data_IF_163883930611
#
_entry.id   IF_163883930611
#
_cell.length_a   1.000
_cell.length_b   1.000
_cell.length_c   1.000
_cell.angle_alpha   90.00
_cell.angle_beta   90.00
_cell.angle_gamma   90.00
#
_symmetry.space_group_name_H-M   'P 1'
#
loop_
_entity.id
_entity.type
_entity.pdbx_description
1 polymer ?
#
# COMPACT_ATOMS: atom_id res chain seq x y z
N UNK A 1 -18.90 24.78 -15.99
CA UNK A 1 -18.88 23.11 -16.08
C UNK A 1 -19.90 22.07 -14.86
N UNK A 2 -20.34 21.79 -15.46
CA UNK A 2 -21.72 21.10 -14.76
C UNK A 2 -20.82 19.94 -13.46
N UNK A 3 -20.73 20.25 -12.38
CA UNK A 3 -20.34 19.36 -11.54
C UNK A 3 -20.84 18.23 -11.25
N UNK A 4 -20.36 17.07 -11.51
CA UNK A 4 -20.81 15.20 -11.77
C UNK A 4 -20.95 15.26 -9.87
N UNK A 5 -22.29 15.61 -10.13
CA UNK A 5 -23.26 15.48 -8.59
C UNK A 5 -23.42 14.15 -8.52
N UNK A 6 -22.91 13.25 -7.87
CA UNK A 6 -23.38 11.78 -7.60
C UNK A 6 -24.46 11.99 -6.83
N UNK A 7 -25.38 11.74 -7.58
CA UNK A 7 -26.66 11.49 -6.57
C UNK A 7 -27.68 10.86 -7.24
N UNK A 8 -27.92 9.71 -6.28
CA UNK A 8 -29.06 8.94 -6.91
C UNK A 8 -30.40 8.97 -7.75
N UNK A 9 -30.98 8.83 -8.25
CA UNK A 9 -32.03 8.93 -8.70
C UNK A 9 -33.29 9.21 -7.56
N UNK A 10 -33.84 10.61 -7.23
CA UNK A 10 -34.78 10.43 -6.46
C UNK A 10 -34.25 11.06 -4.69
N UNK A 11 -32.99 11.48 -4.99
CA UNK A 11 -32.40 12.42 -3.19
C UNK A 11 -32.31 13.18 -3.61
N UNK A 12 -32.82 14.62 -3.92
CA UNK A 12 -32.93 15.98 -4.01
C UNK A 12 -32.20 16.41 -2.59
N UNK A 13 -31.18 17.23 -2.39
CA UNK A 13 -30.30 17.29 -1.20
C UNK A 13 -30.92 18.91 -0.21
N UNK A 14 -31.38 18.94 0.54
CA UNK A 14 -31.27 20.30 1.34
C UNK A 14 -29.92 21.20 1.21
N UNK A 15 -30.48 22.60 0.48
CA UNK A 15 -29.19 23.87 0.19
C UNK A 15 -27.98 23.76 1.31
N UNK A 16 -28.15 23.61 2.49
CA UNK A 16 -27.32 24.11 3.55
C UNK A 16 -26.78 22.73 4.27
N UNK A 17 -26.62 21.49 4.10
CA UNK A 17 -25.87 20.54 4.60
C UNK A 17 -24.54 20.35 4.19
N UNK A 18 -23.47 20.59 4.34
CA UNK A 18 -22.23 20.38 3.98
C UNK A 18 -21.70 19.07 4.23
N UNK A 19 -22.01 18.43 3.09
CA UNK A 19 -21.63 16.81 3.34
C UNK A 19 -19.99 16.98 3.36
N UNK A 20 -19.55 17.00 4.32
CA UNK A 20 -18.33 16.73 4.33
C UNK A 20 -17.79 15.47 4.04
N UNK A 21 -17.09 14.73 3.11
CA UNK A 21 -16.73 13.78 2.42
C UNK A 21 -15.06 13.92 2.08
N UNK A 22 -14.43 12.66 2.41
CA UNK A 22 -12.95 11.89 2.19
C UNK A 22 -12.66 10.73 1.56
N UNK A 23 -11.45 10.61 1.05
CA UNK A 23 -11.43 9.59 -0.13
C UNK A 23 -10.36 9.28 1.21
N UNK A 24 -10.10 7.74 1.03
CA UNK A 24 -8.99 7.11 2.20
C UNK A 24 -8.11 5.87 0.54
N UNK A 25 -6.75 6.21 1.27
CA UNK A 25 -5.94 5.62 0.91
C UNK A 25 -5.42 4.70 1.73
N UNK A 26 -5.92 2.71 1.83
CA UNK A 26 -5.67 2.04 3.21
C UNK A 26 -4.78 1.24 2.49
N UNK A 27 -3.40 1.53 2.30
CA UNK A 27 -1.96 0.70 1.69
C UNK A 27 -1.81 0.28 2.59
N UNK A 28 -0.61 -0.82 2.18
CA UNK A 28 -0.02 -2.11 2.95
C UNK A 28 0.81 -1.31 3.96
N UNK A 29 1.52 -0.41 3.42
CA UNK A 29 2.58 0.31 4.25
C UNK A 29 2.34 1.57 4.80
N UNK A 30 1.80 2.52 3.98
CA UNK A 30 1.49 4.04 4.69
C UNK A 30 0.03 3.58 3.67
N UNK A 31 -0.33 4.67 4.45
CA UNK A 31 -1.91 4.98 4.39
C UNK A 31 -2.13 6.94 4.49
N UNK A 32 -3.39 7.63 3.60
CA UNK A 32 -3.67 8.82 3.88
C UNK A 32 -5.13 8.93 3.41
N UNK A 33 -5.35 10.06 3.87
CA UNK A 33 -6.47 10.60 3.77
C UNK A 33 -6.60 12.33 2.70
N UNK A 34 -7.58 12.30 1.96
CA UNK A 34 -7.54 13.20 0.96
C UNK A 34 -9.71 13.86 0.85
N UNK A 35 -9.13 15.05 0.76
CA UNK A 35 -10.84 15.51 0.32
C UNK A 35 -10.83 16.94 -0.41
N UNK A 36 -11.62 16.70 -1.14
CA UNK A 36 -12.06 18.21 -2.47
C UNK A 36 -12.29 19.08 -2.04
N UNK A 37 -11.88 20.58 -1.70
CA UNK A 37 -12.15 21.86 -1.27
C UNK A 37 -12.08 22.67 -2.68
N UNK A 38 -12.95 23.33 -2.17
CA UNK A 38 -12.86 24.45 -3.60
C UNK A 38 -12.57 23.80 -4.62
N UNK A 39 -12.62 23.11 -5.33
CA UNK A 39 -12.77 22.17 -6.43
C UNK A 39 -11.57 21.50 -6.62
N UNK A 40 -10.24 21.79 -5.46
CA UNK A 40 -9.10 21.24 -5.40
C UNK A 40 -8.62 19.95 -4.58
N UNK A 41 -8.37 18.84 -4.91
CA UNK A 41 -8.50 17.76 -3.70
C UNK A 41 -6.79 17.75 -3.66
N UNK A 42 -6.93 17.76 -1.84
CA UNK A 42 -5.57 18.15 -1.44
C UNK A 42 -5.66 17.37 -0.23
N UNK A 43 -4.35 16.35 -0.01
CA UNK A 43 -4.26 15.56 1.56
C UNK A 43 -4.44 16.30 2.46
N UNK A 44 -4.74 15.68 3.70
CA UNK A 44 -5.18 16.29 5.02
C UNK A 44 -4.08 15.70 5.88
N UNK A 45 -3.09 16.44 6.06
CA UNK A 45 -1.87 16.11 7.20
C UNK A 45 -2.54 16.52 8.76
N UNK A 46 -1.59 15.40 9.42
CA UNK A 46 -1.97 16.05 10.85
C UNK A 46 -1.31 16.95 11.54
N UNK A 47 -1.45 16.89 12.96
CA UNK A 47 -0.98 18.24 13.68
C UNK A 47 0.56 18.30 13.37
N UNK A 48 1.42 17.94 13.17
CA UNK A 48 2.81 17.54 12.80
C UNK A 48 2.92 18.08 11.12
N UNK A 49 1.93 18.68 9.98
CA UNK A 49 2.22 18.59 8.43
C UNK A 49 2.18 17.37 7.89
N UNK A 50 2.06 16.08 8.28
CA UNK A 50 2.39 15.05 7.88
C UNK A 50 1.38 14.17 7.06
N UNK A 51 1.63 14.19 6.11
CA UNK A 51 0.21 14.03 4.71
C UNK A 51 -0.05 12.38 5.43
N UNK A 52 1.35 11.22 5.09
CA UNK A 52 1.21 10.16 5.14
C UNK A 52 1.18 9.26 6.26
N UNK A 53 0.47 8.29 6.91
CA UNK A 53 0.14 7.54 7.87
C UNK A 53 0.99 6.14 7.79
N UNK A 54 1.95 5.74 8.54
CA UNK A 54 2.45 4.62 8.23
C UNK A 54 1.44 3.87 9.01
N UNK A 55 0.84 2.14 8.02
CA UNK A 55 0.01 1.20 8.43
C UNK A 55 0.17 0.38 9.25
N UNK A 56 0.50 1.22 10.83
CA UNK A 56 0.77 -0.22 11.60
C UNK A 56 0.48 0.45 13.08
N UNK A 57 0.54 -0.75 13.78
CA UNK A 57 -0.52 -0.35 14.30
C UNK A 57 0.01 -1.39 15.98
N UNK A 58 0.35 -0.45 16.98
CA UNK A 58 0.86 -1.53 18.49
C UNK A 58 -0.05 -1.52 19.54
N UNK A 59 0.03 -2.13 19.98
CA UNK A 59 -1.13 -3.15 21.08
C UNK A 59 -0.52 -2.95 22.50
N UNK A 60 -0.35 -1.99 23.14
CA UNK A 60 0.08 -1.80 24.29
C UNK A 60 -1.01 -2.34 25.29
N UNK A 61 -0.56 -2.21 26.64
CA UNK A 61 -1.64 -2.70 27.86
C UNK A 61 -2.92 -2.06 28.33
N UNK A 62 -2.10 -0.31 27.56
CA UNK A 62 -3.03 0.43 28.53
C UNK A 62 -3.77 1.49 27.16
N UNK A 63 -2.77 0.99 25.98
CA UNK A 63 -3.67 1.50 24.93
C UNK A 63 -3.40 0.87 23.52
N UNK A 64 -3.78 1.93 22.40
CA UNK A 64 -3.09 1.46 20.91
C UNK A 64 -2.52 2.54 20.50
N UNK A 65 -1.64 2.29 19.63
CA UNK A 65 -0.78 3.25 19.08
C UNK A 65 -0.84 3.09 17.62
N UNK A 66 -0.75 4.01 16.47
CA UNK A 66 -1.16 3.89 15.40
C UNK A 66 -0.24 4.87 14.62
N UNK A 67 0.52 4.69 13.64
CA UNK A 67 1.32 5.58 12.62
C UNK A 67 2.84 5.43 13.41
N UNK A 68 3.24 6.61 13.40
CA UNK A 68 4.93 7.32 13.47
C UNK A 68 5.04 6.52 15.15
N UNK A 69 4.25 6.47 16.06
CA UNK A 69 3.96 6.29 17.46
C UNK A 69 4.16 4.60 17.50
N UNK A 70 3.49 4.07 17.01
CA UNK A 70 3.12 2.27 16.85
C UNK A 70 4.88 2.22 16.10
N UNK A 71 5.25 2.94 14.99
CA UNK A 71 6.96 2.24 14.67
C UNK A 71 8.07 2.69 14.92
N UNK A 72 7.68 3.76 15.90
CA UNK A 72 8.95 3.94 16.93
C UNK A 72 8.93 2.77 18.37
N UNK A 73 8.09 1.96 18.52
CA UNK A 73 8.42 1.13 19.32
C UNK A 73 8.17 -0.79 18.66
N UNK A 74 8.45 -1.07 17.14
CA UNK A 74 8.19 -1.84 16.23
C UNK A 74 9.55 -2.38 16.50
N UNK A 75 10.65 -2.20 16.93
CA UNK A 75 11.74 -3.14 16.87
C UNK A 75 11.44 -3.52 18.38
N UNK A 76 11.55 -3.08 19.29
CA UNK A 76 11.40 -3.20 20.56
C UNK A 76 10.39 -4.14 21.16
N UNK A 77 9.29 -4.13 20.63
CA UNK A 77 7.96 -4.77 20.81
C UNK A 77 7.33 -5.04 19.09
N UNK A 78 8.51 -5.55 18.65
CA UNK A 78 7.95 -6.41 17.51
C UNK A 78 7.13 -7.17 17.31
N UNK A 79 6.04 -8.50 18.35
CA UNK A 79 5.20 -8.90 18.13
C UNK A 79 3.69 -8.53 18.52
N UNK A 80 3.81 -6.95 19.11
CA UNK A 80 2.71 -6.38 19.68
C UNK A 80 2.50 -5.60 18.48
N UNK A 81 3.65 -4.60 17.63
CA UNK A 81 3.45 -4.12 16.84
C UNK A 81 3.22 -4.76 14.95
N UNK A 82 2.04 -4.38 14.60
CA UNK A 82 1.44 -5.49 13.91
C UNK A 82 1.84 -3.74 12.64
N UNK A 83 2.53 -4.72 11.19
CA UNK A 83 2.74 -4.10 10.12
C UNK A 83 2.09 -5.39 9.22
N UNK A 84 1.74 -4.15 7.75
CA UNK A 84 1.69 -4.99 6.82
C UNK A 84 0.02 -5.63 6.65
N UNK A 85 -0.70 -5.25 7.94
CA UNK A 85 -1.99 -5.84 8.19
C UNK A 85 -3.10 -6.42 7.08
N UNK A 86 -2.99 -5.83 5.74
CA UNK A 86 -3.73 -5.92 4.90
C UNK A 86 -2.96 -6.84 4.03
N UNK A 87 -1.73 -7.04 3.83
CA UNK A 87 -1.52 -8.23 3.60
C UNK A 87 -2.08 -10.06 4.38
N UNK A 88 -2.49 -9.78 5.31
CA UNK A 88 -3.17 -10.90 6.13
C UNK A 88 -4.51 -10.56 5.84
N UNK A 89 -5.63 -10.15 5.09
CA UNK A 89 -6.60 -9.73 5.18
C UNK A 89 -7.28 -11.03 3.92
N UNK A 90 -8.12 -11.79 4.44
CA UNK A 90 -8.54 -12.79 3.23
C UNK A 90 -7.91 -13.72 3.49
N UNK A 91 -6.75 -14.23 3.90
CA UNK A 91 -5.79 -15.51 3.92
C UNK A 91 -6.09 -16.24 5.22
N UNK A 92 -5.87 -17.53 4.59
CA UNK A 92 -5.68 -18.81 5.63
C UNK A 92 -4.38 -18.49 6.76
N UNK A 93 -4.35 -19.41 7.60
CA UNK A 93 -3.34 -19.15 8.80
C UNK A 93 -1.88 -19.78 7.71
N UNK A 94 -2.64 -21.32 7.20
CA UNK A 94 -1.13 -21.89 6.59
C UNK A 94 -1.00 -20.94 5.35
N UNK A 95 -1.72 -20.26 4.17
CA UNK A 95 -1.37 -19.09 3.69
C UNK A 95 -0.16 -18.47 4.36
N UNK A 96 -0.67 -17.65 5.15
CA UNK A 96 0.11 -16.95 6.01
C UNK A 96 1.13 -16.93 6.32
N UNK A 97 1.67 -18.46 6.94
CA UNK A 97 3.12 -18.65 7.43
C UNK A 97 3.29 -19.52 6.60
N UNK A 98 2.98 -20.07 5.04
CA UNK A 98 3.76 -20.29 3.67
C UNK A 98 4.28 -18.73 3.25
N UNK A 99 4.01 -17.94 2.96
CA UNK A 99 4.16 -16.93 2.24
C UNK A 99 5.07 -15.75 3.37
N UNK A 100 5.07 -15.64 4.58
CA UNK A 100 5.73 -14.57 5.60
C UNK A 100 6.06 -15.79 6.75
N UNK A 101 6.86 -16.50 6.43
CA UNK A 101 7.57 -17.64 7.72
C UNK A 101 8.31 -16.48 8.68
N UNK A 102 8.78 -15.71 8.47
CA UNK A 102 9.12 -14.77 9.22
C UNK A 102 8.58 -13.80 10.21
N UNK A 103 7.45 -13.88 9.95
CA UNK A 103 6.88 -12.39 10.93
C UNK A 103 6.61 -12.86 12.76
N UNK A 104 6.99 -11.64 13.06
CA UNK A 104 7.01 -11.93 14.43
C UNK A 104 6.37 -12.26 14.88
N UNK A 105 4.82 -12.45 14.68
CA UNK A 105 3.96 -12.33 15.50
C UNK A 105 3.46 -14.13 15.91
N UNK A 106 2.64 -13.54 17.10
CA UNK A 106 2.27 -15.10 18.13
C UNK A 106 0.89 -15.11 17.15
N UNK A 107 0.28 -16.14 16.00
CA UNK A 107 -0.61 -16.31 15.58
C UNK A 107 -1.92 -17.42 16.32
N UNK A 108 -3.04 -16.90 16.35
CA UNK A 108 -3.74 -17.75 17.11
C UNK A 108 -5.20 -17.77 16.11
N UNK A 109 -6.69 -18.42 16.82
CA UNK A 109 -7.82 -18.20 15.99
C UNK A 109 -7.91 -19.71 15.26
N UNK A 110 -9.11 -19.96 14.49
CA UNK A 110 -8.70 -21.02 13.59
C UNK A 110 -8.28 -20.44 11.97
N UNK A 111 -8.53 -22.24 11.17
CA UNK A 111 -7.44 -22.14 9.40
C UNK A 111 -7.74 -20.91 8.82
N UNK A 112 -9.42 -20.21 8.72
CA UNK A 112 -9.93 -19.50 7.56
C UNK A 112 -9.99 -18.10 8.58
N UNK A 113 -9.73 -17.93 9.98
CA UNK A 113 -9.85 -16.37 10.25
C UNK A 113 -8.73 -16.72 11.47
N UNK A 114 -7.14 -16.38 10.87
CA UNK A 114 -6.31 -16.51 12.08
C UNK A 114 -6.49 -14.77 12.40
N UNK A 115 -5.95 -14.95 13.79
CA UNK A 115 -6.01 -13.47 14.52
C UNK A 115 -4.08 -13.22 15.09
N UNK A 116 -3.75 -12.56 15.85
CA UNK A 116 -2.43 -12.37 16.02
C UNK A 116 -3.17 -12.19 17.68
N UNK A 117 -2.32 -12.61 19.04
CA UNK A 117 -2.32 -12.72 19.99
C UNK A 117 -1.40 -11.43 20.42
N UNK A 118 -1.69 -10.17 21.03
CA UNK A 118 -1.51 -9.30 21.44
C UNK A 118 -1.45 -8.78 22.69
N UNK A 119 -1.10 -8.05 23.32
CA UNK A 119 -1.19 -7.53 24.60
C UNK A 119 -2.82 -6.65 25.15
N UNK A 120 -3.51 -7.13 23.77
CA UNK A 120 -4.69 -6.22 24.40
C UNK A 120 -5.24 -7.51 23.68
N UNK A 121 -5.36 -8.64 23.80
CA UNK A 121 -5.97 -9.99 23.75
C UNK A 121 -5.78 -10.15 21.88
N UNK A 122 -6.51 -11.21 21.71
CA UNK A 122 -6.61 -11.64 19.88
C UNK A 122 -7.56 -10.71 19.17
N UNK A 123 -6.25 -10.36 18.39
CA UNK A 123 -6.94 -9.52 17.26
C UNK A 123 -6.76 -10.10 15.98
N UNK A 124 -7.80 -9.70 14.84
CA UNK A 124 -7.59 -9.88 13.36
C UNK A 124 -7.38 -8.56 12.45
N UNK A 125 -6.62 -9.34 11.42
CA UNK A 125 -6.34 -8.33 10.45
C UNK A 125 -7.26 -6.92 10.20
N UNK A 126 -8.76 -6.95 10.18
CA UNK A 126 -9.80 -6.42 9.84
C UNK A 126 -9.57 -5.26 10.96
N UNK A 127 -9.04 -5.64 12.18
CA UNK A 127 -9.47 -4.79 13.44
C UNK A 127 -7.90 -3.88 13.18
N UNK A 128 -7.16 -4.49 13.25
CA UNK A 128 -6.09 -4.00 12.58
C UNK A 128 -6.11 -2.54 11.78
N UNK A 129 -6.83 -2.92 10.50
CA UNK A 129 -6.71 -1.89 9.69
C UNK A 129 -8.15 -1.30 10.40
N UNK A 130 -9.27 -1.32 10.93
CA UNK A 130 -10.16 -0.07 11.89
C UNK A 130 -9.39 0.55 12.87
N UNK A 131 -7.92 0.39 13.17
CA UNK A 131 -7.41 1.63 14.43
C UNK A 131 -6.70 2.32 13.01
N UNK A 132 -6.35 2.09 11.75
CA UNK A 132 -5.62 2.85 11.19
C UNK A 132 -6.85 3.78 10.44
N UNK A 133 -7.92 3.07 10.19
CA UNK A 133 -9.28 3.99 9.61
C UNK A 133 -9.77 5.31 10.82
N UNK A 134 -9.47 4.39 11.81
CA UNK A 134 -9.93 5.56 12.92
C UNK A 134 -9.03 7.05 13.02
N UNK A 135 -7.79 6.53 12.72
CA UNK A 135 -6.81 8.20 13.18
C UNK A 135 -7.07 8.32 11.87
N UNK A 136 -7.00 7.73 11.00
CA UNK A 136 -7.29 8.79 9.57
C UNK A 136 -9.02 9.62 9.74
N UNK A 137 -9.73 8.83 9.62
CA UNK A 137 -11.09 9.40 10.69
C UNK A 137 -11.12 10.73 11.32
N UNK A 138 -10.33 10.92 11.89
CA UNK A 138 -10.24 11.96 13.18
C UNK A 138 -9.39 13.25 12.92
N UNK A 139 -8.40 12.71 11.61
CA UNK A 139 -7.70 13.53 11.01
C UNK A 139 -8.58 13.99 10.57
N UNK A 140 -9.49 14.08 9.65
CA UNK A 140 -10.07 14.45 8.58
C UNK A 140 -11.38 15.18 9.33
N UNK A 141 -11.84 14.93 10.33
CA UNK A 141 -12.65 15.31 11.32
C UNK A 141 -12.27 17.08 11.97
N UNK A 142 -10.91 16.68 12.45
CA UNK A 142 -10.31 18.07 12.82
C UNK A 142 -9.92 18.89 11.62
N UNK A 143 -9.45 18.61 10.64
CA UNK A 143 -9.48 19.19 9.31
C UNK A 143 -10.26 19.93 8.87
N UNK A 144 -11.62 19.01 8.64
CA UNK A 144 -12.58 19.80 7.92
C UNK A 144 -13.88 20.21 8.72
N UNK A 145 -13.69 20.40 9.92
CA UNK A 145 -14.43 20.91 11.55
C UNK A 145 -15.75 20.41 11.72
N UNK A 146 -16.09 18.85 11.65
CA UNK A 146 -17.39 18.08 11.62
C UNK A 146 -16.81 16.77 11.34
N UNK A 147 -18.28 16.11 11.70
CA UNK A 147 -18.30 14.42 11.01
C UNK A 147 -18.04 14.29 9.56
N UNK A 148 -17.70 13.43 9.10
CA UNK A 148 -17.98 12.92 7.94
C UNK A 148 -19.24 12.45 7.55
N UNK A 149 -19.90 12.61 6.78
CA UNK A 149 -21.32 11.81 5.96
C UNK A 149 -20.48 10.85 5.66
N UNK A 150 -19.50 10.32 4.85
CA UNK A 150 -19.06 9.03 4.13
C UNK A 150 -17.82 9.36 3.72
N UNK A 151 -17.16 8.13 3.50
CA UNK A 151 -15.91 8.17 2.57
C UNK A 151 -15.79 7.14 1.36
N UNK A 152 -14.71 7.53 0.36
CA UNK A 152 -14.81 6.71 -0.80
C UNK A 152 -13.18 5.68 -0.16
N UNK A 153 -13.09 4.62 0.18
CA UNK A 153 -11.94 3.84 -0.05
C UNK A 153 -11.45 3.43 -0.76
N UNK A 154 -9.90 3.30 -0.84
CA UNK A 154 -9.46 2.74 -2.21
C UNK A 154 -9.11 0.89 -1.85
N UNK A 155 -9.24 0.29 -3.34
CA UNK A 155 -9.16 -1.53 -2.84
C UNK A 155 -8.00 -1.94 -3.87
N UNK A 156 -7.04 -2.69 -4.07
CA UNK A 156 -6.55 -3.02 -5.11
C UNK A 156 -7.77 -3.93 -5.88
N UNK A 157 -7.57 -4.17 -7.67
CA UNK A 157 -8.53 -3.84 -8.33
C UNK A 157 -8.61 -5.76 -8.20
N UNK A 158 -7.46 -6.37 -8.23
CA UNK A 158 -7.74 -7.71 -7.83
C UNK A 158 -8.35 -8.11 -6.54
N UNK A 159 -8.54 -7.36 -5.97
CA UNK A 159 -9.56 -8.07 -4.32
C UNK A 159 -10.69 -8.56 -4.56
N UNK A 160 -10.65 -9.36 -4.38
CA UNK A 160 -12.32 -10.38 -4.26
C UNK A 160 -13.06 -10.10 -3.52
N UNK A 161 -14.39 -10.62 -3.02
CA UNK A 161 -15.27 -10.05 -2.36
C UNK A 161 -15.21 -10.19 -1.15
N UNK A 162 -14.50 -11.31 -0.54
CA UNK A 162 -13.92 -11.49 0.59
C UNK A 162 -13.17 -10.25 1.43
N UNK A 163 -12.50 -9.78 0.76
CA UNK A 163 -11.46 -8.62 0.96
C UNK A 163 -12.10 -7.70 0.70
N UNK A 164 -12.78 -7.35 0.03
CA UNK A 164 -13.50 -6.22 -0.24
C UNK A 164 -14.75 -5.82 0.42
N UNK A 165 -15.21 -7.14 1.32
CA UNK A 165 -16.29 -6.99 2.58
C UNK A 165 -15.33 -6.58 3.74
N UNK A 166 -14.16 -7.62 4.03
CA UNK A 166 -13.17 -7.13 5.46
C UNK A 166 -12.75 -5.46 4.99
N UNK A 167 -12.41 -4.96 4.10
CA UNK A 167 -12.54 -3.16 4.26
C UNK A 167 -13.51 -2.36 4.62
N UNK A 168 -14.44 -3.24 4.78
CA UNK A 168 -16.09 -2.73 4.73
C UNK A 168 -16.06 -2.77 6.39
N UNK A 169 -15.62 -3.75 6.60
CA UNK A 169 -16.32 -4.11 7.96
C UNK A 169 -14.77 -3.83 8.59
N UNK A 170 -13.94 -3.28 8.49
CA UNK A 170 -13.16 -2.34 9.15
C UNK A 170 -13.62 -0.90 9.15
N UNK A 171 -13.64 -0.68 8.54
CA UNK A 171 -14.76 1.03 8.38
C UNK A 171 -15.65 1.00 9.11
N UNK A 172 -16.38 -0.05 9.38
CA UNK A 172 -17.68 -0.26 10.18
C UNK A 172 -17.24 -0.04 11.43
N UNK A 173 -16.31 -0.83 11.65
CA UNK A 173 -15.63 -0.78 13.19
C UNK A 173 -15.00 0.31 13.85
N UNK A 174 -14.43 1.20 13.02
CA UNK A 174 -13.79 2.31 12.54
C UNK A 174 -15.44 3.31 12.68
N UNK A 175 -16.69 3.13 12.61
CA UNK A 175 -17.56 4.23 12.84
C UNK A 175 -17.98 4.74 11.46
N UNK A 176 -16.88 4.45 10.56
CA UNK A 176 -17.02 5.23 9.15
C UNK A 176 -18.14 4.75 8.16
N UNK A 177 -18.93 5.30 7.31
CA UNK A 177 -20.29 5.43 6.63
C UNK A 177 -19.04 5.23 5.14
N UNK A 178 -19.19 3.88 4.69
CA UNK A 178 -18.58 3.68 3.17
C UNK A 178 -19.37 4.29 2.16
N UNK A 179 -18.84 5.08 1.60
CA UNK A 179 -19.88 5.66 -0.13
C UNK A 179 -19.50 4.87 -0.82
N UNK A 180 -18.11 4.65 -1.37
CA UNK A 180 -18.03 3.22 -2.36
C UNK A 180 -16.69 3.16 -2.16
N UNK A 181 -16.54 1.93 -2.61
CA UNK A 181 -15.28 1.09 -2.81
C UNK A 181 -14.45 1.30 -4.11
N UNK A 182 -13.38 2.06 -4.41
CA UNK A 182 -12.32 2.31 -5.52
C UNK A 182 -11.56 1.45 -5.74
N UNK A 183 -11.57 1.00 -6.96
CA UNK A 183 -10.47 0.39 -7.49
C UNK A 183 -8.76 1.23 -7.00
N UNK A 184 -7.93 1.27 -6.80
CA UNK A 184 -6.72 1.96 -6.41
C UNK A 184 -6.17 2.58 -8.03
N UNK A 185 -5.92 1.67 -9.04
CA UNK A 185 -5.29 1.84 -10.55
C UNK A 185 -6.93 2.54 -10.73
N UNK A 186 -7.75 2.61 -10.68
CA UNK A 186 -8.97 3.93 -10.78
C UNK A 186 -8.41 4.91 -10.67
N UNK A 187 -8.71 5.45 -9.61
CA UNK A 187 -8.50 6.20 -8.84
C UNK A 187 -7.03 6.64 -8.92
N UNK A 188 -5.66 6.22 -9.22
CA UNK A 188 -4.56 6.89 -10.00
C UNK A 188 -4.97 7.57 -11.32
N UNK A 189 -5.55 6.98 -12.11
CA UNK A 189 -6.21 7.77 -13.46
C UNK A 189 -7.27 8.29 -13.23
N UNK A 190 -7.85 8.31 -12.41
CA UNK A 190 -8.84 9.92 -12.42
C UNK A 190 -7.76 10.74 -11.78
N UNK A 191 -7.01 10.95 -10.60
CA UNK A 191 -5.64 12.13 -10.48
C UNK A 191 -5.23 12.25 -11.96
N UNK A 192 -4.86 11.10 -12.67
CA UNK A 192 -4.05 11.70 -13.78
C UNK A 192 -5.17 12.68 -15.25
N UNK A 193 -6.08 12.01 -14.97
CA UNK A 193 -6.97 12.43 -16.22
C UNK A 193 -8.14 13.93 -16.28
N UNK A 194 -8.11 13.66 -14.86
CA UNK A 194 -9.68 14.60 -14.40
C UNK A 194 -9.46 16.27 -15.35
N UNK A 195 -8.58 16.21 -15.56
CA UNK A 195 -8.02 17.82 -16.90
C UNK A 195 -7.42 17.65 -18.03
N UNK A 196 -6.37 16.67 -18.28
CA UNK A 196 -6.14 16.39 -19.56
C UNK A 196 -6.60 16.11 -20.62
N UNK A 197 -7.93 16.22 -20.95
CA UNK A 197 -8.50 16.08 -22.49
C UNK A 197 -8.15 14.94 -23.33
N UNK A 198 -7.00 13.82 -22.64
CA UNK A 198 -6.28 12.99 -23.33
C UNK A 198 -7.23 11.70 -23.69
N UNK A 199 -7.52 11.51 -24.76
CA UNK A 199 -8.24 10.55 -24.86
C UNK A 199 -7.15 9.13 -25.55
N UNK A 200 -7.63 7.80 -25.47
CA UNK A 200 -6.59 6.12 -25.84
C UNK A 200 -6.64 6.06 -24.95
N UNK A 201 -5.51 4.23 -24.91
CA UNK A 201 -5.56 2.98 -24.09
C UNK A 201 -3.65 3.95 -23.21
N UNK A 202 -4.44 3.75 -21.77
CA UNK A 202 -3.55 3.91 -20.59
C UNK A 202 -2.87 2.40 -19.97
N UNK A 203 -2.08 2.57 -19.60
CA UNK A 203 -1.90 1.09 -18.77
C UNK A 203 -1.60 2.38 -17.07
N UNK A 204 -1.44 1.71 -15.90
CA UNK A 204 -1.88 2.00 -15.07
C UNK A 204 -1.00 0.76 -14.41
N UNK A 205 0.65 1.01 -14.16
CA UNK A 205 1.33 -0.07 -13.31
C UNK A 205 1.20 0.55 -11.93
N UNK A 206 0.79 0.03 -11.13
CA UNK A 206 0.70 -0.10 -9.45
C UNK A 206 1.81 -0.72 -8.83
N UNK A 207 2.68 -0.69 -8.27
CA UNK A 207 3.75 -0.98 -7.19
C UNK A 207 4.04 -0.80 -5.58
N UNK A 208 3.02 -0.93 -4.78
CA UNK A 208 2.58 -0.72 -3.73
C UNK A 208 3.97 -1.39 -3.00
N UNK A 209 3.68 -1.54 -1.25
CA UNK A 209 3.73 -2.13 -0.45
C UNK A 209 4.12 -3.59 -0.11
N UNK A 210 3.02 -3.87 -0.76
CA UNK A 210 2.59 -5.47 -0.64
C UNK A 210 1.54 -6.41 -1.64
N UNK A 211 1.30 -5.03 -2.74
CA UNK A 211 0.72 -5.65 -3.85
C UNK A 211 1.17 -4.79 -5.26
N UNK A 212 0.87 -5.66 -6.20
CA UNK A 212 1.26 -5.36 -7.69
C UNK A 212 -0.18 -5.30 -8.42
N UNK A 213 -0.50 -4.26 -9.40
CA UNK A 213 -1.93 -4.38 -10.35
C UNK A 213 -1.24 -3.14 -11.41
N UNK A 214 -2.04 -4.21 -12.87
CA UNK A 214 -1.75 -3.50 -13.83
C UNK A 214 -3.04 -3.49 -13.94
N UNK A 215 -3.62 -2.26 -14.67
CA UNK A 215 -4.90 -2.28 -15.58
C UNK A 215 -4.14 -1.51 -16.68
N UNK A 216 -5.55 -2.10 -17.59
CA UNK A 216 -5.53 -1.57 -18.84
C UNK A 216 -6.79 -0.61 -19.04
N UNK A 217 -6.65 0.28 -19.25
CA UNK A 217 -7.64 1.22 -19.55
C UNK A 217 -7.99 1.89 -20.38
N UNK A 218 -9.25 2.44 -21.43
CA UNK A 218 -9.69 2.88 -22.48
C UNK A 218 -10.30 4.41 -21.58
N UNK A 219 -9.36 5.53 -22.30
CA UNK A 219 -10.12 7.17 -21.75
C UNK A 219 -10.84 7.54 -23.24
N UNK A 220 -12.09 7.89 -22.79
CA UNK A 220 -13.03 8.44 -23.85
C UNK A 220 -13.94 8.89 -23.39
N UNK A 221 -13.71 10.69 -23.86
CA UNK A 221 -14.73 11.46 -23.36
C UNK A 221 -15.17 11.52 -21.92
N UNK A 222 -13.86 11.40 -20.85
CA UNK A 222 -13.49 11.59 -19.88
C UNK A 222 -14.23 10.46 -19.31
N UNK A 223 -14.63 9.25 -19.70
CA UNK A 223 -15.20 8.24 -19.58
C UNK A 223 -13.86 7.35 -19.24
N UNK A 224 -13.53 6.78 -17.67
CA UNK A 224 -12.96 5.50 -18.02
C UNK A 224 -13.79 4.35 -17.99
N UNK A 225 -13.22 3.23 -18.61
CA UNK A 225 -13.55 1.98 -19.32
C UNK A 225 -12.03 1.05 -19.35
N UNK A 226 -12.32 -0.06 -18.05
CA UNK A 226 -11.31 -0.80 -18.06
C UNK A 226 -11.58 -2.06 -18.47
N UNK A 227 -10.50 -2.42 -19.74
CA UNK A 227 -10.23 -3.24 -20.42
C UNK A 227 -10.05 -4.77 -20.05
N UNK A 228 -9.04 -4.37 -19.28
CA UNK A 228 -8.34 -5.91 -17.85
C UNK A 228 -7.27 -5.43 -17.17
N UNK A 229 -7.44 -5.98 -16.13
CA UNK A 229 -6.34 -6.01 -14.95
C UNK A 229 -6.34 -6.99 -14.80
N UNK A 230 -4.65 -7.73 -14.44
CA UNK A 230 -3.93 -7.79 -13.79
C UNK A 230 -3.04 -7.16 -12.43
N UNK A 231 -2.27 -8.56 -12.32
CA UNK A 231 -1.64 -8.17 -10.61
C UNK A 231 -1.01 -9.55 -10.16
N UNK A 232 -0.45 -9.48 -9.28
CA UNK A 232 0.25 -10.14 -8.18
C UNK A 232 -0.67 -9.49 -6.57
N UNK A 233 -0.99 -9.94 -5.78
CA UNK A 233 -1.64 -9.89 -4.35
C UNK A 233 -0.27 -10.33 -3.42
N UNK A 234 0.13 -10.54 -3.61
CA UNK A 234 1.39 -10.60 -2.80
C UNK A 234 2.74 -10.40 -3.33
N UNK A 235 3.24 -9.20 -3.88
CA UNK A 235 4.12 -8.97 -4.45
C UNK A 235 4.25 -7.36 -4.67
N UNK A 236 5.82 -6.87 -3.56
CA UNK A 236 5.42 -5.32 -3.45
C UNK A 236 6.56 -5.09 -2.76
N UNK A 237 6.72 -3.72 -2.31
CA UNK A 237 8.28 -3.47 -1.85
C UNK A 237 8.62 -4.00 -0.36
N UNK A 238 7.58 -4.92 -0.17
CA UNK A 238 7.95 -5.73 1.28
C UNK A 238 8.54 -7.20 1.13
N UNK A 239 8.48 -7.55 -0.56
CA UNK A 239 9.12 -8.87 -0.89
C UNK A 239 10.56 -8.33 -1.29
N UNK A 240 10.54 -7.25 -1.84
CA UNK A 240 12.19 -6.59 -2.32
C UNK A 240 12.59 -6.65 -0.35
N UNK A 241 12.10 -6.52 -0.14
CA UNK A 241 13.11 -6.19 1.81
C UNK A 241 13.50 -7.66 1.85
N UNK A 242 12.48 -8.26 1.95
CA UNK A 242 13.08 -9.69 2.38
C UNK A 242 14.19 -10.18 1.55
N UNK A 243 14.08 -9.91 0.16
CA UNK A 243 14.83 -10.59 -0.59
C UNK A 243 16.63 -9.80 0.34
N UNK A 244 16.63 -9.13 0.37
CA UNK A 244 17.68 -8.01 0.99
C UNK A 244 17.91 -8.31 2.82
N UNK A 245 16.49 -8.95 3.32
CA UNK A 245 17.06 -9.44 4.59
C UNK A 245 17.70 -10.96 4.72
N UNK A 246 17.05 -11.53 3.33
CA UNK A 246 17.77 -12.67 3.32
C UNK A 246 19.30 -12.98 2.86
N UNK A 247 19.54 -11.66 1.79
CA UNK A 247 20.90 -11.68 1.69
C UNK A 247 21.83 -11.01 3.04
N UNK A 248 21.07 -10.62 4.07
CA UNK A 248 21.85 -9.89 5.18
C UNK A 248 22.04 -10.92 6.14
N UNK A 249 21.05 -11.91 6.60
CA UNK A 249 20.98 -12.83 7.02
C UNK A 249 22.33 -13.75 6.84
N UNK A 250 22.33 -13.69 5.29
CA UNK A 250 23.22 -15.00 4.89
C UNK A 250 24.57 -14.25 4.66
N UNK A 251 24.88 -13.20 4.54
CA UNK A 251 26.66 -12.25 4.89
C UNK A 251 26.60 -12.01 5.90
N UNK A 252 26.23 -12.12 7.15
CA UNK A 252 25.99 -11.83 8.64
C UNK A 252 26.58 -13.24 9.13
N UNK A 253 25.89 -14.78 8.43
CA UNK A 253 26.29 -15.84 9.15
C UNK A 253 25.52 -16.15 9.97
N UNK A 254 23.78 -15.69 10.04
CA UNK A 254 23.05 -15.71 11.11
C UNK A 254 22.11 -17.27 10.39
N UNK A 255 21.65 -17.67 11.59
CA UNK A 255 20.80 -18.95 11.53
C UNK A 255 19.42 -18.42 12.00
N UNK A 256 18.03 -18.93 11.22
CA UNK A 256 17.03 -18.56 11.41
C UNK A 256 15.98 -19.87 12.11
N UNK A 257 15.44 -19.41 13.07
CA UNK A 257 14.75 -18.52 13.56
C UNK A 257 15.29 -17.26 14.43
N UNK A 258 14.88 -16.08 13.94
CA UNK A 258 15.76 -14.78 14.76
C UNK A 258 15.02 -14.56 15.86
N UNK A 259 15.80 -13.85 16.60
CA UNK A 259 14.81 -12.98 17.78
C UNK A 259 13.65 -12.18 16.58
N UNK A 260 12.24 -11.67 17.19
CA UNK A 260 11.44 -11.15 16.33
C UNK A 260 12.05 -9.19 16.69
N UNK A 261 12.77 -9.21 17.67
CA UNK A 261 13.42 -8.02 17.40
C UNK A 261 14.10 -7.77 16.44
N UNK A 262 15.33 -8.61 16.17
CA UNK A 262 16.33 -8.56 15.42
C UNK A 262 15.84 -8.30 13.99
N UNK A 263 14.48 -9.68 13.52
CA UNK A 263 14.28 -9.34 12.10
C UNK A 263 13.07 -8.60 11.83
N UNK A 264 12.59 -7.99 12.76
CA UNK A 264 12.20 -6.39 12.30
C UNK A 264 13.14 -5.52 12.26
N UNK A 265 14.28 -5.37 12.61
CA UNK A 265 15.65 -4.51 12.74
C UNK A 265 15.64 -4.72 11.26
N UNK A 266 16.50 -6.06 10.96
CA UNK A 266 16.42 -6.54 9.45
C UNK A 266 16.00 -5.96 8.41
N UNK A 267 14.76 -6.02 8.67
CA UNK A 267 13.06 -5.48 7.54
C UNK A 267 13.80 -3.89 7.42
N UNK A 268 13.42 -3.42 8.42
CA UNK A 268 13.36 -1.66 8.49
C UNK A 268 15.02 -1.29 7.97
N UNK A 269 16.05 -1.76 8.19
CA UNK A 269 17.27 -1.33 7.07
C UNK A 269 17.29 -2.34 6.31
N UNK A 270 16.87 -3.15 5.94
CA UNK A 270 16.31 -3.68 4.51
C UNK A 270 15.42 -2.13 3.73
N UNK A 271 14.35 -1.68 4.11
CA UNK A 271 13.48 -0.94 3.38
C UNK A 271 14.37 0.44 3.36
N UNK A 272 14.70 1.16 4.73
CA UNK A 272 15.93 2.13 4.56
C UNK A 272 16.88 1.76 3.41
N UNK A 273 17.47 0.86 3.22
CA UNK A 273 18.45 0.75 2.35
C UNK A 273 17.73 0.99 0.71
N UNK A 274 16.76 0.19 0.74
CA UNK A 274 16.05 0.32 -0.68
C UNK A 274 15.86 1.21 -1.16
N UNK A 275 15.08 2.62 -0.14
CA UNK A 275 14.69 3.58 -0.28
C UNK A 275 16.06 4.48 -0.89
N UNK A 276 16.71 4.66 0.14
CA UNK A 276 17.96 5.31 0.64
C UNK A 276 18.97 4.92 -0.89
N UNK A 277 18.79 3.97 -1.50
CA UNK A 277 19.38 2.85 -3.20
C UNK A 277 18.63 3.83 -3.89
N UNK A 278 17.14 4.36 -4.06
CA UNK A 278 17.07 5.04 -5.04
C UNK A 278 17.93 6.93 -5.47
N UNK A 279 17.97 7.02 -4.67
CA UNK A 279 18.91 8.75 -5.30
C UNK A 279 20.76 7.93 -4.93
N UNK A 280 21.15 7.29 -4.41
CA UNK A 280 22.36 6.95 -3.90
C UNK A 280 22.87 5.66 -4.71
N UNK A 281 23.99 5.54 -5.20
CA UNK A 281 24.88 4.20 -5.77
C UNK A 281 25.05 3.39 -4.73
N UNK A 282 25.20 3.45 -3.72
CA UNK A 282 25.21 2.35 -2.03
C UNK A 282 25.08 3.21 -0.33
N UNK A 283 24.80 2.37 0.08
CA UNK A 283 24.63 2.67 1.39
C UNK A 283 24.98 1.91 2.38
N UNK A 284 25.50 2.66 3.52
CA UNK A 284 26.20 1.62 4.68
C UNK A 284 24.89 1.11 5.68
N UNK A 285 25.01 0.13 6.62
CA UNK A 285 23.76 -0.74 6.60
C UNK A 285 24.72 -1.07 8.29
N UNK A 286 23.66 -0.66 9.61
CA UNK A 286 24.66 -1.37 10.79
C UNK A 286 23.42 -2.14 11.33
N UNK A 287 23.43 -3.23 11.48
CA UNK A 287 22.67 -3.96 12.67
C UNK A 287 22.93 -4.55 13.96
N UNK A 288 22.32 -4.00 14.98
CA UNK A 288 22.51 -4.72 16.12
C UNK A 288 22.06 -6.09 16.36
N UNK A 289 22.76 -6.84 16.58
CA UNK A 289 22.57 -8.12 16.76
C UNK A 289 22.35 -8.69 18.26
N UNK A 290 21.57 -9.49 18.41
CA UNK A 290 21.36 -10.09 20.12
C UNK A 290 22.81 -10.21 21.39
N UNK A 291 23.59 -10.49 20.85
CA UNK A 291 24.83 -10.46 21.20
C UNK A 291 25.10 -9.46 21.98
N UNK A 292 24.55 -7.89 21.22
CA UNK A 292 24.78 -6.57 21.70
C UNK A 292 26.51 -6.24 20.72
N UNK A 293 26.70 -7.07 19.85
CA UNK A 293 28.06 -6.62 19.11
C UNK A 293 26.80 -5.92 17.31
N UNK A 294 27.83 -4.77 16.68
CA UNK A 294 26.98 -4.48 15.49
C UNK A 294 27.55 -5.44 14.44
N UNK A 295 26.82 -5.65 13.49
CA UNK A 295 27.07 -6.47 12.24
C UNK A 295 27.20 -4.99 11.17
N UNK A 296 27.83 -4.87 10.51
CA UNK A 296 27.82 -3.64 9.44
C UNK A 296 28.67 -4.34 8.31
N UNK A 297 28.19 -4.05 6.89
CA UNK A 297 27.89 -3.98 5.55
C UNK A 297 27.55 -2.84 4.60
N UNK A 298 27.73 -3.00 3.38
CA UNK A 298 27.54 -2.02 2.52
C UNK A 298 27.18 -2.48 1.40
N UNK A 299 25.72 -1.78 0.98
CA UNK A 299 24.89 -2.32 0.24
C UNK A 299 25.36 -1.64 -1.17
N UNK A 300 25.09 -1.97 -2.49
CA UNK A 300 25.26 -1.23 -3.86
C UNK A 300 23.52 -1.54 -4.26
N UNK A 301 23.31 -0.14 -5.59
CA UNK A 301 22.31 -0.47 -5.89
C UNK A 301 22.79 -1.96 -6.86
N UNK A 302 23.76 -1.99 -7.49
CA UNK A 302 23.80 -3.05 -8.54
C UNK A 302 23.44 -4.16 -7.96
N UNK A 303 24.00 -4.48 -6.65
CA UNK A 303 23.21 -5.93 -5.57
C UNK A 303 21.90 -5.75 -5.25
N UNK A 304 21.15 -4.70 -5.13
CA UNK A 304 19.95 -4.67 -5.24
C UNK A 304 18.68 -5.03 -6.17
N UNK A 305 19.43 -4.50 -7.67
CA UNK A 305 19.02 -4.90 -8.74
C UNK A 305 18.82 -6.50 -9.01
N UNK A 306 20.55 -6.71 -8.42
CA UNK A 306 20.65 -8.15 -9.02
C UNK A 306 19.34 -9.03 -7.77
N UNK A 307 19.37 -8.96 -6.61
CA UNK A 307 18.51 -9.16 -5.65
C UNK A 307 17.21 -9.30 -5.97
N UNK A 308 16.33 -8.33 -6.70
CA UNK A 308 15.01 -8.04 -6.44
C UNK A 308 14.40 -8.29 -8.82
N UNK A 309 15.39 -8.58 -8.76
CA UNK A 309 15.48 -8.67 -10.30
C UNK A 309 14.16 -9.81 -10.88
N UNK A 310 14.26 -10.86 -10.25
CA UNK A 310 13.65 -11.83 -10.68
C UNK A 310 12.12 -11.50 -9.99
N UNK A 311 11.81 -10.53 -9.15
CA UNK A 311 10.56 -10.01 -8.52
C UNK A 311 9.90 -8.74 -9.35
N UNK A 312 10.79 -8.12 -10.19
CA UNK A 312 10.47 -7.19 -10.83
C UNK A 312 9.97 -7.78 -12.32
N UNK A 313 10.61 -9.20 -12.76
CA UNK A 313 10.20 -9.35 -14.09
C UNK A 313 9.15 -10.30 -13.75
N UNK A 314 8.51 -10.61 -12.24
CA UNK A 314 7.20 -11.27 -12.20
C UNK A 314 6.13 -9.95 -12.61
N UNK A 315 6.51 -8.66 -12.33
CA UNK A 315 5.51 -7.49 -12.37
C UNK A 315 5.40 -7.24 -13.94
N UNK A 316 6.72 -7.30 -14.68
CA UNK A 316 6.86 -7.41 -15.99
C UNK A 316 5.74 -8.78 -16.87
N UNK A 317 5.75 -10.02 -16.53
CA UNK A 317 5.06 -11.04 -16.91
C UNK A 317 3.37 -10.54 -17.16
N UNK A 318 3.14 -10.04 -15.50
CA UNK A 318 1.51 -9.54 -15.39
C UNK A 318 1.20 -8.56 -16.42
N UNK A 319 1.92 -7.48 -16.63
CA UNK A 319 1.80 -6.57 -17.76
C UNK A 319 1.60 -7.34 -19.04
N UNK A 320 2.77 -8.33 -19.52
CA UNK A 320 2.48 -8.92 -21.17
C UNK A 320 1.26 -9.76 -21.04
N UNK A 321 0.67 -10.45 -19.88
CA UNK A 321 -0.67 -11.19 -19.48
C UNK A 321 -1.82 -10.37 -19.93
N UNK A 322 -1.82 -9.07 -18.98
CA UNK A 322 -2.93 -8.32 -19.08
C UNK A 322 -2.95 -7.35 -20.32
N UNK A 323 -2.08 -7.00 -20.88
CA UNK A 323 -2.19 -6.81 -22.30
C UNK A 323 -2.73 -7.39 -23.51
N UNK A 324 -2.11 -8.82 -23.64
CA UNK A 324 -3.25 -9.60 -24.17
C UNK A 324 -4.42 -10.21 -23.96
N UNK A 325 -4.69 -9.91 -22.55
CA UNK A 325 -6.39 -9.80 -22.31
C UNK A 325 -6.89 -9.09 -22.58
N UNK A 326 -6.94 -7.96 -22.44
CA UNK A 326 -7.00 -6.71 -23.33
C UNK A 326 -7.15 -6.59 -24.84
N UNK A 327 -6.60 -7.48 -25.42
CA UNK A 327 -6.37 -7.35 -26.72
C UNK A 327 -6.26 -6.43 -27.14
N UNK A 328 -4.97 -5.70 -27.03
CA UNK A 328 -4.15 -4.66 -26.80
C UNK A 328 -2.60 -4.74 -27.12
N UNK A 329 -2.09 -4.09 -28.07
CA UNK A 329 -0.59 -4.34 -28.42
C UNK A 329 0.17 -2.81 -27.41
N UNK A 330 1.63 -3.22 -27.30
CA UNK A 330 2.10 -2.36 -26.72
C UNK A 330 1.91 -0.85 -27.27
N UNK A 331 2.15 -0.71 -28.70
CA UNK A 331 2.25 0.68 -29.47
C UNK A 331 1.03 1.37 -29.30
N UNK A 332 -0.31 0.61 -28.92
CA UNK A 332 -1.70 1.28 -28.71
C UNK A 332 -1.61 1.68 -27.26
N UNK A 333 -0.81 1.23 -26.41
CA UNK A 333 -0.47 2.44 -25.22
C UNK A 333 0.02 3.90 -25.21
N UNK A 334 -0.83 4.84 -25.21
CA UNK A 334 -0.21 6.01 -25.19
C UNK A 334 0.60 6.48 -24.03
N UNK A 335 0.02 5.98 -23.08
CA UNK A 335 1.10 6.55 -21.51
C UNK A 335 1.06 5.67 -20.62
N UNK A 336 1.96 5.34 -19.59
CA UNK A 336 2.11 4.44 -18.85
C UNK A 336 2.61 5.09 -17.55
N UNK A 337 1.21 5.21 -16.45
CA UNK A 337 1.41 5.46 -15.07
C UNK A 337 1.50 5.12 -14.38
N UNK A 338 2.77 5.66 -13.59
CA UNK A 338 2.79 4.73 -12.57
C UNK A 338 2.69 5.33 -11.12
N UNK A 339 2.00 4.30 -10.45
CA UNK A 339 1.83 4.74 -8.79
C UNK A 339 2.08 3.83 -7.82
N UNK A 340 2.11 3.72 -6.16
CA UNK A 340 2.74 3.08 -5.61
C UNK A 340 4.31 3.51 -5.27
N UNK A 341 4.25 3.48 -4.26
CA UNK A 341 6.20 3.92 -3.92
C UNK A 341 7.05 2.95 -3.97
N UNK A 342 6.64 1.46 -4.52
CA UNK A 342 8.10 0.69 -4.99
C UNK A 342 8.55 1.12 -6.48
N UNK A 343 7.19 1.92 -7.23
CA UNK A 343 7.59 2.44 -8.73
C UNK A 343 8.55 3.31 -8.47
N UNK A 344 9.45 4.23 -7.55
CA UNK A 344 10.11 4.95 -7.13
C UNK A 344 11.76 4.27 -7.52
N UNK A 345 12.06 3.00 -7.35
CA UNK A 345 12.78 1.84 -7.70
C UNK A 345 13.48 1.98 -9.07
N UNK A 346 14.71 1.94 -9.63
CA UNK A 346 15.51 2.47 -10.67
C UNK A 346 15.39 1.70 -11.74
N UNK A 347 15.18 0.42 -11.05
CA UNK A 347 15.40 -0.85 -11.86
C UNK A 347 13.73 -0.86 -12.04
N UNK A 348 12.73 -0.93 -11.87
CA UNK A 348 11.63 -1.00 -12.11
C UNK A 348 11.19 0.17 -12.98
N UNK A 349 11.77 1.45 -13.04
CA UNK A 349 10.84 2.33 -13.74
C UNK A 349 12.13 1.98 -15.00
N UNK A 350 13.22 1.64 -14.94
CA UNK A 350 14.28 1.18 -16.00
C UNK A 350 13.88 0.04 -17.29
N UNK A 351 13.44 -0.58 -16.64
CA UNK A 351 12.14 -2.16 -16.90
C UNK A 351 11.25 -1.75 -17.45
N UNK A 352 10.08 -1.33 -16.85
CA UNK A 352 8.44 -0.76 -17.67
C UNK A 352 8.79 0.06 -18.96
N UNK A 353 9.86 1.09 -18.55
CA UNK A 353 10.32 2.20 -19.67
C UNK A 353 10.35 1.01 -21.07
N UNK A 354 11.23 0.30 -20.66
CA UNK A 354 12.06 -1.22 -22.03
C UNK A 354 11.13 -1.92 -22.42
N UNK A 355 10.11 -2.04 -21.07
CA UNK A 355 8.91 -3.10 -21.77
C UNK A 355 7.78 -2.50 -22.79
N UNK A 356 7.38 -1.24 -21.93
CA UNK A 356 6.43 -0.45 -22.75
C UNK A 356 6.79 0.55 -24.29
N UNK A 357 8.28 0.68 -24.28
CA UNK A 357 8.92 1.49 -24.94
C UNK A 357 8.82 2.70 -24.91
N UNK A 358 8.33 3.23 -23.83
CA UNK A 358 7.95 4.49 -23.49
C UNK A 358 8.32 4.97 -22.40
N UNK A 359 8.31 6.14 -21.80
CA UNK A 359 8.89 6.70 -20.86
C UNK A 359 7.70 6.57 -19.98
N UNK A 360 7.68 6.05 -18.65
CA UNK A 360 7.01 6.04 -17.85
C UNK A 360 6.14 7.65 -17.58
N UNK A 361 5.09 8.08 -17.13
CA UNK A 361 4.43 9.32 -16.24
C UNK A 361 4.70 8.99 -14.71
N UNK A 362 6.02 9.84 -13.87
CA UNK A 362 5.94 10.13 -12.51
C UNK A 362 5.96 10.96 -12.19
N UNK A 363 5.25 11.98 -12.67
CA UNK A 363 5.02 13.40 -12.11
C UNK A 363 4.17 13.47 -11.18
N UNK A 364 3.15 12.66 -10.84
CA UNK A 364 2.14 12.00 -10.03
C UNK A 364 2.81 11.92 -9.29
N UNK A 365 2.35 12.14 -7.59
CA UNK A 365 3.43 11.43 -6.56
C UNK A 365 2.68 10.36 -6.44
N UNK A 366 3.80 8.88 -6.67
CA UNK A 366 3.36 7.96 -6.79
C UNK A 366 3.00 7.49 -5.04
#
# INVERSE_FOLDING_TARGET
>A
MALLQIAEPGQSTVPHEHRLAAGIDLGTTNSLIASVQSGNASTLSDDQGREILPSIVSYQADNILVGQTAQALSIEDAQNTITSAKRLIGRSLQDIQSKYPSLPYDFCGDENHPEIMTRQGAVNPVQVSAEILKSLNSRAQAALGGELTGVVITVPAHFDDAQRQSTKDAAKLAGISVLRLLNEPTAAAVAYGLDSGQEGVIAVYDLGGGTFDISILRLNKGVFEVLATGGDSALGGDDFDVALVDYFVEQAGLVRPLSPSLERQLMQQACYAKEQLTAKEQVDITISLDDNSDWQTSLTKAQLNELIGSLVNKTLRACRRTLKDADITIDEVIEVVMVGGSTRVPLVRSEVEKHFNKKPLTSIDP
#
